data_IF_006377803972
#
_entry.id   IF_006377803972
#
_cell.length_a   1.000
_cell.length_b   1.000
_cell.length_c   1.000
_cell.angle_alpha   90.00
_cell.angle_beta   90.00
_cell.angle_gamma   90.00
#
_symmetry.space_group_name_H-M   'P 1'
#
loop_
_entity.id
_entity.type
_entity.pdbx_description
1 polymer ?
#
# COMPACT_ATOMS: atom_id res chain seq x y z
N UNK A 1 6.73 11.87 6.26
CA UNK A 1 6.31 12.60 5.18
C UNK A 1 6.15 11.26 3.95
N UNK A 2 5.21 11.41 3.27
CA UNK A 2 4.63 10.17 2.29
C UNK A 2 4.99 10.37 0.87
N UNK A 3 6.00 9.82 0.64
CA UNK A 3 6.62 9.36 -0.77
C UNK A 3 5.63 8.80 -1.84
N UNK A 4 5.21 9.30 -2.98
CA UNK A 4 4.75 9.10 -4.44
C UNK A 4 5.62 8.93 -5.27
N UNK A 5 5.63 7.44 -5.71
CA UNK A 5 6.45 7.16 -6.96
C UNK A 5 5.19 7.34 -8.27
N UNK A 6 5.85 7.98 -9.00
CA UNK A 6 4.25 7.73 -10.75
C UNK A 6 5.42 7.15 -11.38
N UNK A 7 5.59 5.72 -12.20
CA UNK A 7 5.84 5.19 -13.53
C UNK A 7 5.13 6.11 -14.34
N UNK A 8 5.54 6.23 -15.85
CA UNK A 8 4.70 6.77 -16.74
C UNK A 8 5.28 6.17 -17.78
N UNK A 9 5.25 6.59 -19.07
CA UNK A 9 5.64 5.75 -20.49
C UNK A 9 6.97 6.46 -20.28
N UNK A 10 8.07 5.34 -20.92
CA UNK A 10 9.23 5.32 -21.02
C UNK A 10 9.90 4.39 -21.39
N UNK A 11 10.98 4.28 -21.83
CA UNK A 11 12.33 3.12 -22.16
C UNK A 11 13.05 2.64 -21.08
N UNK A 12 13.37 1.14 -20.28
CA UNK A 12 14.26 1.14 -19.75
C UNK A 12 13.28 1.02 -18.41
N UNK A 13 14.47 0.59 -17.41
CA UNK A 13 14.04 0.10 -16.15
C UNK A 13 14.63 0.87 -14.96
N UNK A 14 14.89 1.71 -14.88
CA UNK A 14 15.77 2.69 -14.10
C UNK A 14 14.82 3.07 -12.97
N UNK A 15 13.19 3.55 -13.13
CA UNK A 15 12.12 3.46 -12.48
C UNK A 15 11.81 2.15 -11.26
N UNK A 16 11.99 0.53 -11.58
CA UNK A 16 11.85 -0.14 -10.45
C UNK A 16 12.88 -0.63 -9.62
N UNK A 17 13.90 -0.05 -9.48
CA UNK A 17 14.74 -0.05 -8.52
C UNK A 17 14.42 0.99 -7.43
N UNK A 18 13.76 2.38 -7.83
CA UNK A 18 13.28 3.12 -6.68
C UNK A 18 11.89 3.38 -6.29
N UNK A 19 11.21 2.25 -7.11
CA UNK A 19 9.93 2.06 -5.86
C UNK A 19 10.35 1.04 -5.36
N UNK A 20 11.12 0.47 -4.89
CA UNK A 20 11.37 -0.34 -3.66
C UNK A 20 11.77 0.55 -2.28
N UNK A 21 12.39 1.79 -2.76
CA UNK A 21 12.35 2.31 -1.44
C UNK A 21 11.69 3.49 -1.32
N UNK A 22 10.73 3.50 -2.09
CA UNK A 22 9.30 3.84 -1.68
C UNK A 22 8.51 3.31 -1.29
N UNK A 23 8.26 2.20 -1.29
CA UNK A 23 7.30 0.85 -0.72
C UNK A 23 7.95 0.70 0.85
N UNK A 24 8.95 0.37 0.60
CA UNK A 24 10.37 0.65 2.29
C UNK A 24 9.41 1.70 2.90
N UNK A 25 9.53 2.63 2.41
CA UNK A 25 8.79 3.77 3.55
C UNK A 25 7.38 4.09 3.51
N UNK A 26 6.60 3.10 3.35
CA UNK A 26 5.05 3.20 2.99
C UNK A 26 4.59 4.24 2.19
N UNK A 27 5.48 4.28 1.21
CA UNK A 27 4.96 5.58 0.09
C UNK A 27 4.25 4.64 -1.10
N UNK A 28 3.56 5.32 -1.87
CA UNK A 28 2.23 4.97 -2.80
C UNK A 28 3.03 4.93 -4.38
N UNK A 29 3.22 3.65 -5.02
CA UNK A 29 3.18 3.52 -6.24
C UNK A 29 2.05 3.35 -7.00
N UNK A 30 2.46 4.14 -8.56
CA UNK A 30 1.39 4.41 -9.39
C UNK A 30 2.28 4.38 -10.43
N UNK A 31 1.14 3.32 -11.67
CA UNK A 31 2.08 2.84 -13.18
C UNK A 31 0.70 3.68 -13.72
N UNK A 32 1.30 3.77 -15.21
CA UNK A 32 0.46 3.97 -16.22
C UNK A 32 0.37 2.40 -16.58
N UNK A 33 -1.04 2.43 -17.53
CA UNK A 33 -1.32 1.19 -18.03
C UNK A 33 -0.30 0.96 -19.04
N UNK A 34 0.41 0.01 -19.35
CA UNK A 34 1.34 -0.47 -20.59
C UNK A 34 0.53 -0.07 -21.65
N UNK A 35 -0.75 -0.81 -21.95
CA UNK A 35 -1.62 -0.47 -23.12
C UNK A 35 -2.03 0.75 -23.49
N UNK A 36 -1.84 1.74 -22.82
CA UNK A 36 -2.00 3.34 -22.77
C UNK A 36 -0.87 3.72 -23.41
N UNK A 37 0.61 3.51 -22.47
CA UNK A 37 1.73 4.13 -23.34
C UNK A 37 2.54 4.04 -24.21
N UNK A 38 2.64 4.93 -24.96
CA UNK A 38 3.67 4.92 -25.81
C UNK A 38 5.10 4.03 -25.65
N UNK A 39 5.31 3.91 -25.12
CA UNK A 39 6.59 3.10 -24.19
C UNK A 39 6.12 2.36 -23.02
N UNK A 40 5.70 0.97 -23.94
CA UNK A 40 5.65 0.47 -22.25
C UNK A 40 6.81 -0.27 -21.34
N UNK A 41 7.72 -0.24 -22.19
CA UNK A 41 8.93 -1.30 -20.88
C UNK A 41 8.88 -0.71 -19.71
N UNK A 42 9.26 0.41 -19.45
CA UNK A 42 9.06 1.15 -17.96
C UNK A 42 8.08 1.00 -17.22
N UNK A 43 6.67 1.01 -17.42
CA UNK A 43 5.73 0.58 -16.99
C UNK A 43 5.74 -1.34 -16.63
N UNK A 44 6.07 -1.48 -17.63
CA UNK A 44 5.73 -3.48 -17.47
C UNK A 44 7.15 -3.47 -16.62
N UNK A 45 8.35 -3.51 -16.52
CA UNK A 45 9.58 -3.04 -15.49
C UNK A 45 8.91 -3.06 -14.10
N UNK A 46 8.46 -2.08 -14.09
CA UNK A 46 7.69 -1.80 -13.08
C UNK A 46 7.05 -2.84 -12.17
N UNK A 47 5.82 -3.11 -12.93
CA UNK A 47 4.47 -3.87 -12.55
C UNK A 47 5.28 -5.45 -12.18
N UNK A 48 6.52 -5.76 -13.10
CA UNK A 48 7.01 -7.09 -12.83
C UNK A 48 7.76 -6.81 -11.32
N UNK A 49 8.34 -5.72 -10.93
CA UNK A 49 8.74 -6.57 -9.20
C UNK A 49 7.56 -6.28 -8.35
N UNK A 50 6.24 -6.13 -8.19
CA UNK A 50 5.09 -7.12 -7.45
C UNK A 50 4.95 -5.32 -6.74
N UNK A 51 5.60 -4.29 -6.56
CA UNK A 51 5.48 -3.63 -5.52
C UNK A 51 4.79 -2.37 -6.03
N UNK A 52 3.73 -2.47 -6.86
CA UNK A 52 2.93 -1.34 -7.66
C UNK A 52 1.42 -1.52 -7.31
N UNK A 53 0.74 -0.45 -6.58
CA UNK A 53 -0.78 -0.05 -5.99
C UNK A 53 -1.12 0.08 -7.09
N UNK A 54 -1.42 1.21 -7.86
CA UNK A 54 -1.85 1.24 -8.70
C UNK A 54 -2.10 1.39 -10.04
N UNK A 55 -2.25 0.59 -10.98
CA UNK A 55 -2.17 0.39 -12.16
C UNK A 55 -3.59 1.69 -13.07
N UNK A 56 -3.77 2.98 -13.71
CA UNK A 56 -3.97 3.70 -13.97
C UNK A 56 -3.68 4.05 -15.32
N UNK A 57 -5.10 4.89 -16.24
CA UNK A 57 -5.02 5.70 -17.53
C UNK A 57 -4.10 7.25 -16.66
N UNK A 58 -3.41 7.61 -17.87
CA UNK A 58 -3.13 9.17 -17.19
C UNK A 58 -3.34 9.86 -16.66
N UNK A 59 -4.71 10.21 -17.61
CA UNK A 59 -5.94 10.71 -17.32
C UNK A 59 -6.52 10.34 -15.68
N UNK A 60 -6.58 9.69 -15.03
CA UNK A 60 -6.75 9.31 -13.74
C UNK A 60 -6.52 9.39 -12.63
N UNK A 61 -5.07 9.40 -12.89
CA UNK A 61 -3.77 9.72 -12.07
C UNK A 61 -3.87 10.51 -11.18
N UNK A 62 -4.21 11.87 -11.62
CA UNK A 62 -4.20 13.17 -10.60
C UNK A 62 -5.65 12.58 -9.53
N UNK A 63 -6.79 12.43 -10.55
CA UNK A 63 -7.57 12.15 -9.25
C UNK A 63 -7.58 11.36 -8.05
N UNK A 64 -7.57 10.33 -8.84
CA UNK A 64 -6.74 8.63 -7.78
C UNK A 64 -5.82 9.70 -6.89
N UNK A 65 -4.62 10.35 -6.87
CA UNK A 65 -3.60 10.90 -6.32
C UNK A 65 -4.69 12.03 -5.29
N UNK A 66 -5.75 12.78 -5.85
CA UNK A 66 -5.94 14.16 -5.26
C UNK A 66 -6.78 13.06 -3.93
N UNK A 67 -7.65 11.55 -4.50
CA UNK A 67 -8.50 11.33 -3.47
C UNK A 67 -7.69 10.14 -2.19
N UNK A 68 -6.82 9.90 -2.23
CA UNK A 68 -5.49 9.42 -1.75
C UNK A 68 -5.19 10.53 -0.86
N UNK A 69 -4.53 11.47 -0.99
CA UNK A 69 -4.15 12.48 -0.55
C UNK A 69 -5.00 12.99 0.73
N UNK A 70 -6.27 12.90 0.10
CA UNK A 70 -7.47 13.90 1.37
C UNK A 70 -8.11 12.87 2.18
N UNK A 71 -7.47 11.31 2.20
CA UNK A 71 -7.92 10.66 2.92
C UNK A 71 -7.26 11.18 4.40
N UNK A 72 -8.58 11.06 5.47
CA UNK A 72 -8.22 11.64 6.85
C UNK A 72 -6.77 10.66 7.66
N UNK A 73 -7.06 9.50 6.86
CA UNK A 73 -5.91 8.32 7.87
C UNK A 73 -4.55 8.61 7.32
N UNK A 74 -4.29 9.29 6.22
CA UNK A 74 -3.17 10.00 5.95
C UNK A 74 -2.63 11.59 6.41
N UNK A 75 -3.55 11.86 6.89
CA UNK A 75 -3.95 13.55 7.49
C UNK A 75 -3.62 13.08 9.07
N UNK A 76 -4.04 12.37 9.77
CA UNK A 76 -3.70 12.14 10.98
C UNK A 76 -2.59 11.44 11.45
N UNK A 77 -1.21 10.93 10.42
CA UNK A 77 -0.28 10.51 10.51
C UNK A 77 0.88 11.46 10.69
N UNK A 78 0.13 13.02 10.47
CA UNK A 78 1.25 13.98 10.78
C UNK A 78 1.04 14.70 12.68
N UNK A 79 -0.60 14.32 12.71
CA UNK A 79 -0.41 14.90 13.81
C UNK A 79 -0.59 14.13 15.69
N UNK A 80 -0.39 13.09 15.50
CA UNK A 80 -0.56 12.21 16.70
C UNK A 80 0.40 11.15 17.21
N UNK A 81 1.01 11.24 17.91
CA UNK A 81 1.54 9.75 19.27
C UNK A 81 0.00 9.31 19.11
N UNK A 82 -0.28 8.32 18.83
CA UNK A 82 -1.53 7.45 18.34
C UNK A 82 -1.90 7.01 20.31
N UNK A 83 -2.83 7.40 20.97
CA UNK A 83 -3.47 7.01 21.88
C UNK A 83 -3.83 5.37 21.99
N UNK A 84 -3.23 4.51 22.59
CA UNK A 84 -3.38 3.45 22.21
C UNK A 84 -4.32 2.51 22.67
N UNK A 85 -5.58 2.92 22.28
CA UNK A 85 -7.07 2.11 23.67
C UNK A 85 -7.87 1.52 22.60
N UNK A 86 -8.09 2.22 21.43
CA UNK A 86 -9.56 1.30 21.25
C UNK A 86 -8.95 1.10 19.36
N UNK A 87 -7.54 1.29 18.85
CA UNK A 87 -6.97 0.82 17.76
C UNK A 87 -6.29 -0.63 18.09
N UNK A 88 -6.10 -0.97 19.09
CA UNK A 88 -5.27 -1.81 19.55
C UNK A 88 -5.88 -3.16 19.35
N UNK A 89 -7.30 -3.36 19.08
CA UNK A 89 -8.27 -5.01 19.09
C UNK A 89 -8.03 -5.13 17.26
N UNK A 90 -8.79 -4.52 16.58
CA UNK A 90 -8.57 -4.54 15.30
C UNK A 90 -7.23 -4.49 14.48
N UNK A 91 -6.32 -3.69 14.92
CA UNK A 91 -4.90 -3.81 14.78
C UNK A 91 -4.16 -5.20 14.87
N UNK A 92 -4.45 -5.52 16.32
CA UNK A 92 -4.09 -7.20 16.79
C UNK A 92 -4.78 -8.25 15.51
N UNK A 93 -6.39 -8.36 15.50
CA UNK A 93 -7.10 -9.13 14.65
C UNK A 93 -6.35 -9.02 13.56
N UNK A 94 -6.01 -8.32 12.36
CA UNK A 94 -5.44 -8.22 11.56
C UNK A 94 -4.10 -8.86 11.30
N UNK A 95 -2.82 -8.29 12.37
CA UNK A 95 -1.72 -8.88 12.51
C UNK A 95 -1.79 -10.87 13.09
N UNK A 96 -2.89 -11.06 13.75
CA UNK A 96 -3.06 -12.75 13.87
C UNK A 96 -3.63 -13.02 12.49
N UNK A 97 -4.43 -12.74 12.14
CA UNK A 97 -4.92 -13.20 10.49
C UNK A 97 -3.92 -13.27 9.88
N UNK A 98 -2.89 -12.67 9.90
CA UNK A 98 -1.72 -12.70 8.90
C UNK A 98 -0.65 -13.62 9.06
N UNK A 99 -0.59 -13.45 10.61
CA UNK A 99 0.11 -14.26 10.95
C UNK A 99 0.02 -16.24 10.98
N UNK A 100 -1.56 -16.36 11.04
CA UNK A 100 -1.86 -17.70 10.41
C UNK A 100 -1.90 -17.77 9.07
N UNK A 101 -1.91 -17.25 7.98
CA UNK A 101 -2.08 -17.01 6.96
C UNK A 101 -0.56 -17.73 6.37
N UNK A 102 0.77 -17.30 7.10
CA UNK A 102 2.19 -17.38 7.21
C UNK A 102 2.75 -17.51 7.30
N UNK A 103 2.61 -18.30 8.40
CA UNK A 103 3.57 -18.81 9.26
C UNK A 103 4.59 -17.78 10.34
N UNK A 104 4.50 -16.44 9.71
CA UNK A 104 5.14 -15.99 10.55
C UNK A 104 5.29 -14.61 11.77
N UNK A 105 5.03 -14.53 12.81
CA UNK A 105 4.77 -13.74 13.80
C UNK A 105 4.97 -12.35 13.28
N UNK A 106 4.11 -10.96 13.41
CA UNK A 106 4.67 -10.08 12.79
C UNK A 106 4.71 -9.21 13.99
N UNK A 107 3.96 -9.92 15.10
CA UNK A 107 4.46 -9.05 16.75
C UNK A 107 5.51 -8.90 16.89
N UNK A 108 6.97 -9.29 16.44
CA UNK A 108 7.86 -8.97 16.33
C UNK A 108 8.75 -7.81 15.91
N UNK A 109 7.81 -7.27 14.29
CA UNK A 109 8.40 -6.02 13.82
C UNK A 109 8.01 -4.95 14.99
N UNK A 110 8.84 -3.75 13.99
CA UNK A 110 8.29 -2.54 14.27
C UNK A 110 7.17 -2.24 13.84
N UNK A 111 6.00 -1.93 15.19
CA UNK A 111 5.03 -1.43 15.43
C UNK A 111 4.57 -0.48 14.10
N UNK A 112 5.07 0.55 14.30
CA UNK A 112 4.75 1.91 13.56
C UNK A 112 5.17 1.58 11.82
N UNK A 113 5.83 0.43 11.03
CA UNK A 113 6.50 -0.18 10.39
C UNK A 113 5.10 -0.66 9.92
N UNK A 114 4.90 -1.59 10.59
CA UNK A 114 3.57 -2.37 10.20
C UNK A 114 1.80 -1.91 9.84
N UNK A 115 2.18 -0.83 10.71
CA UNK A 115 0.77 -0.20 11.02
C UNK A 115 0.77 0.40 9.34
N UNK A 116 1.81 1.73 9.13
CA UNK A 116 1.66 2.30 7.99
C UNK A 116 1.33 1.26 6.92
N UNK A 117 1.57 0.47 6.82
CA UNK A 117 1.46 -0.51 5.47
C UNK A 117 -0.14 -0.82 5.54
N UNK A 118 -0.86 -1.06 6.96
CA UNK A 118 -2.37 -1.94 6.91
C UNK A 118 -3.14 -0.24 6.80
N UNK A 119 -2.42 0.76 7.29
CA UNK A 119 -3.47 1.77 7.00
C UNK A 119 -3.35 2.37 5.79
N UNK A 120 -2.01 2.49 4.69
CA UNK A 120 -2.02 2.93 3.51
C UNK A 120 -3.12 1.61 2.86
N UNK A 121 -3.49 0.07 2.92
CA UNK A 121 -4.32 -0.75 2.39
C UNK A 121 -5.67 -0.77 2.76
N UNK A 122 -5.81 0.06 3.96
CA UNK A 122 -7.40 0.69 4.11
C UNK A 122 -7.74 1.91 3.46
N UNK A 123 -6.36 2.56 3.12
CA UNK A 123 -6.99 3.67 2.25
C UNK A 123 -7.06 3.50 0.57
N UNK A 124 -6.01 2.53 0.39
CA UNK A 124 -6.33 2.10 -1.30
C UNK A 124 -7.10 1.34 -1.17
N UNK A 125 -7.84 0.28 -0.16
CA UNK A 125 -9.44 0.07 -0.70
C UNK A 125 -10.13 0.44 -0.12
N UNK A 126 -10.33 1.69 -0.08
CA UNK A 126 -11.68 2.93 0.69
C UNK A 126 -12.06 2.68 1.58
N UNK A 127 -11.67 2.03 2.58
CA UNK A 127 -12.29 1.37 3.67
C UNK A 127 -12.32 2.52 5.09
N UNK A 128 -13.43 2.74 5.62
CA UNK A 128 -13.16 4.01 6.84
C UNK A 128 -12.40 3.39 7.88
N UNK A 129 -12.04 2.69 8.04
CA UNK A 129 -11.40 2.44 9.49
C UNK A 129 -10.76 0.54 9.45
N UNK A 130 -10.17 0.23 10.61
CA UNK A 130 -9.08 -1.34 10.82
C UNK A 130 -10.74 -2.49 10.62
N UNK A 131 -11.81 -1.81 11.38
CA UNK A 131 -12.96 -3.02 11.47
C UNK A 131 -13.43 -3.26 9.97
N UNK A 132 -13.75 -2.31 9.26
CA UNK A 132 -14.10 -2.30 8.12
C UNK A 132 -13.15 -3.60 7.15
N UNK A 133 -11.77 -3.11 6.89
CA UNK A 133 -10.81 -3.82 6.55
C UNK A 133 -10.43 -4.77 7.21
N UNK A 134 -10.49 -5.44 8.27
CA UNK A 134 -10.35 -6.46 9.29
C UNK A 134 -11.68 -7.78 8.30
N UNK A 135 -12.67 -7.47 8.20
CA UNK A 135 -13.99 -8.09 7.45
C UNK A 135 -13.03 -8.43 6.28
N UNK A 136 -13.15 -7.74 5.33
CA UNK A 136 -12.74 -7.38 4.20
C UNK A 136 -11.71 -8.78 4.22
N UNK A 137 -9.92 -8.57 4.94
CA UNK A 137 -9.50 -8.98 5.04
C UNK A 137 -9.30 -10.81 5.59
N UNK A 138 -10.55 -10.93 6.06
CA UNK A 138 -10.80 -12.23 6.90
C UNK A 138 -11.75 -13.25 5.45
N UNK A 139 -12.42 -12.12 4.49
CA UNK A 139 -13.36 -12.83 3.56
C UNK A 139 -12.12 -13.08 2.17
N UNK A 140 -11.22 -12.19 1.82
CA UNK A 140 -10.56 -12.24 0.23
C UNK A 140 -9.03 -13.05 0.95
N UNK A 141 -8.81 -14.07 0.09
CA UNK A 141 -7.33 -14.74 0.34
C UNK A 141 -6.77 -13.75 -0.32
N UNK A 142 -7.01 -13.31 -1.45
CA UNK A 142 -6.01 -12.42 -2.65
C UNK A 142 -5.54 -10.77 -1.79
N UNK A 143 -6.26 -10.40 -0.94
CA UNK A 143 -6.03 -9.39 -0.25
C UNK A 143 -4.87 -9.60 1.18
N UNK A 144 -5.28 -11.13 1.55
CA UNK A 144 -4.23 -11.46 2.81
C UNK A 144 -2.62 -11.48 2.22
N UNK A 145 -2.82 -12.01 0.73
CA UNK A 145 -1.87 -12.31 -0.10
C UNK A 145 -1.30 -10.90 -0.36
N UNK A 146 -1.67 -9.92 -1.06
CA UNK A 146 -1.13 -9.04 -0.88
C UNK A 146 -0.93 -8.02 0.31
N UNK A 147 -1.54 -7.65 0.73
CA UNK A 147 -0.81 -7.83 2.80
C UNK A 147 0.61 -8.26 3.01
N UNK A 148 0.49 -9.65 3.25
CA UNK A 148 1.43 -10.21 3.33
C UNK A 148 2.65 -10.15 2.22
N UNK A 149 2.60 -9.68 1.16
CA UNK A 149 3.66 -9.06 0.28
C UNK A 149 4.59 -7.56 0.50
N UNK A 150 3.22 -6.82 1.14
CA UNK A 150 3.38 -5.41 1.60
C UNK A 150 4.49 -5.49 2.55
N UNK A 151 4.36 -6.35 3.75
CA UNK A 151 5.11 -6.89 5.18
C UNK A 151 6.34 -7.21 4.92
N UNK A 152 6.41 -7.99 4.08
CA UNK A 152 7.60 -8.30 4.00
C UNK A 152 9.10 -7.56 3.17
N UNK A 153 8.61 -6.42 2.35
CA UNK A 153 9.43 -5.39 1.62
C UNK A 153 10.03 -4.59 3.35
#
# INVERSE_FOLDING_TARGET
>A
MHAVAIILSGSGSDGAIGIGSVKENGGLVIVQKPGEAQYASMPQSALATGMVDLTLNVAQIGSSLREYLKNPHIQSMHQEELTHMDLAEDYSCILNAISLYSDIDFTIYKTNTIYRRIERRITLNKFHGMGEYLDYLLSTEEERAQLYRDLLI
#
